data_IF_219297767969
#
_entry.id   IF_219297767969
#
_cell.length_a   1.000
_cell.length_b   1.000
_cell.length_c   1.000
_cell.angle_alpha   90.00
_cell.angle_beta   90.00
_cell.angle_gamma   90.00
#
_symmetry.space_group_name_H-M   'P 1'
#
loop_
_entity.id
_entity.type
_entity.pdbx_description
1 polymer ?
#
# COMPACT_ATOMS: atom_id res chain seq x y z
N UNK A 1 -17.02 13.23 -8.97
CA UNK A 1 -16.10 13.47 -9.52
C UNK A 1 -14.97 13.85 -9.54
N UNK A 2 -14.09 13.43 -8.11
CA UNK A 2 -12.90 14.01 -7.64
C UNK A 2 -12.39 12.04 -8.05
N UNK A 3 -13.24 11.65 -7.27
CA UNK A 3 -12.67 9.83 -7.25
C UNK A 3 -12.85 9.42 -8.74
N UNK A 4 -13.66 9.25 -9.48
CA UNK A 4 -14.14 9.01 -11.16
C UNK A 4 -12.52 9.36 -11.76
N UNK A 5 -12.09 10.69 -11.55
CA UNK A 5 -10.93 11.15 -12.36
C UNK A 5 -9.86 10.20 -12.07
N UNK A 6 -9.73 9.67 -10.45
CA UNK A 6 -8.68 8.74 -9.93
C UNK A 6 -8.81 7.45 -10.30
N UNK A 7 -9.91 6.86 -10.55
CA UNK A 7 -10.52 5.84 -11.55
C UNK A 7 -9.72 4.90 -12.55
N UNK A 8 -10.14 6.33 -13.64
CA UNK A 8 -9.45 5.92 -14.63
C UNK A 8 -7.75 5.78 -14.64
N UNK A 9 -6.97 6.05 -13.69
CA UNK A 9 -6.04 5.37 -13.36
C UNK A 9 -5.42 4.35 -12.48
N UNK A 10 -6.76 3.37 -12.34
CA UNK A 10 -6.53 2.81 -11.04
C UNK A 10 -6.05 0.85 -11.50
N UNK A 11 -6.62 0.97 -13.10
CA UNK A 11 -6.29 -0.03 -13.87
C UNK A 11 -4.51 -0.55 -14.14
N UNK A 12 -3.95 0.55 -13.35
CA UNK A 12 -2.23 0.45 -14.13
C UNK A 12 -1.77 -0.68 -12.51
N UNK A 13 -2.20 -0.09 -11.06
CA UNK A 13 -1.35 -0.81 -10.42
C UNK A 13 -1.68 -2.53 -10.36
N UNK A 14 -2.67 -2.92 -10.57
CA UNK A 14 -3.05 -4.36 -10.99
C UNK A 14 -2.32 -5.06 -12.05
N UNK A 15 -1.49 -4.18 -13.11
CA UNK A 15 -1.01 -4.82 -14.13
C UNK A 15 0.18 -5.29 -13.86
N UNK A 16 0.71 -4.60 -12.51
CA UNK A 16 2.10 -4.64 -12.31
C UNK A 16 2.33 -5.96 -11.35
N UNK A 17 1.39 -6.27 -10.84
CA UNK A 17 1.59 -7.44 -9.93
C UNK A 17 1.53 -9.14 -10.58
N UNK A 18 2.55 -9.63 -9.90
CA UNK A 18 3.31 -11.09 -10.11
C UNK A 18 1.96 -11.85 -9.82
N UNK A 19 1.60 -12.96 -10.33
CA UNK A 19 0.40 -13.86 -10.21
C UNK A 19 0.72 -14.08 -8.53
N UNK A 20 -0.65 -14.26 -8.07
CA UNK A 20 -0.88 -14.46 -6.35
C UNK A 20 -0.59 -16.40 -6.24
N UNK A 21 0.42 -16.88 -5.17
CA UNK A 21 0.17 -18.26 -5.18
C UNK A 21 -0.65 -18.31 -3.63
N UNK A 22 -1.07 -19.76 -3.43
CA UNK A 22 -1.85 -20.11 -2.58
C UNK A 22 -0.95 -19.49 -1.14
N UNK A 23 -1.99 -18.82 0.06
CA UNK A 23 -1.29 -18.69 1.32
C UNK A 23 -0.33 -17.68 1.55
N UNK A 24 -0.49 -16.72 0.16
CA UNK A 24 -0.01 -15.13 0.06
C UNK A 24 -0.60 -14.55 1.76
N UNK A 25 0.79 -13.76 2.06
CA UNK A 25 0.66 -12.85 3.04
C UNK A 25 0.52 -11.05 2.93
N UNK A 26 -0.37 -10.93 3.61
CA UNK A 26 -0.50 -9.41 3.20
C UNK A 26 -0.22 -8.65 4.33
N UNK A 27 0.72 -7.48 4.69
CA UNK A 27 1.08 -6.43 5.14
C UNK A 27 0.09 -5.06 5.26
N UNK A 28 -1.06 -4.69 6.00
CA UNK A 28 -1.43 -3.77 5.68
C UNK A 28 -0.37 -2.48 6.50
N UNK A 29 -0.72 -1.21 6.38
CA UNK A 29 -0.22 -0.24 7.02
C UNK A 29 -1.01 1.41 6.41
N UNK A 30 -0.76 2.45 7.50
CA UNK A 30 -0.81 3.35 6.55
C UNK A 30 -0.21 5.10 6.79
N UNK A 31 0.38 5.35 5.66
CA UNK A 31 1.29 7.28 6.09
C UNK A 31 0.74 8.08 5.95
N UNK A 32 0.87 8.49 7.51
CA UNK A 32 0.59 9.91 7.24
C UNK A 32 0.89 11.18 6.15
N UNK A 33 0.40 11.63 5.30
CA UNK A 33 0.24 13.08 4.76
C UNK A 33 -0.33 14.18 4.85
N UNK A 34 -0.31 15.30 4.00
CA UNK A 34 -0.76 16.29 3.35
C UNK A 34 -1.01 16.65 2.15
N UNK A 35 -2.46 17.29 1.75
CA UNK A 35 -2.60 18.65 0.68
C UNK A 35 -2.40 20.17 1.20
N UNK A 36 -1.45 21.01 0.36
CA UNK A 36 -1.80 22.27 0.87
C UNK A 36 -1.14 22.61 2.31
N UNK A 37 -1.61 22.27 3.25
CA UNK A 37 -1.38 22.34 4.84
C UNK A 37 -1.13 21.49 5.59
N UNK A 38 -0.89 21.53 6.81
CA UNK A 38 -0.61 20.45 7.46
C UNK A 38 -1.79 20.28 7.99
N UNK A 39 -2.73 20.95 8.39
CA UNK A 39 -3.91 20.92 8.50
C UNK A 39 -5.21 20.11 7.75
N UNK A 40 -5.18 19.79 6.05
CA UNK A 40 -5.39 19.07 5.39
C UNK A 40 -4.92 17.51 5.53
N UNK A 41 -5.19 16.80 6.29
CA UNK A 41 -4.49 15.53 6.27
C UNK A 41 -4.76 14.52 5.25
N UNK A 42 -4.10 13.38 4.56
CA UNK A 42 -4.51 12.66 4.02
C UNK A 42 -4.08 11.15 4.27
N UNK A 43 -4.07 10.43 4.60
CA UNK A 43 -3.36 9.10 4.75
C UNK A 43 -3.80 8.40 3.37
N UNK A 44 -2.10 7.67 3.70
CA UNK A 44 -2.18 6.11 2.18
C UNK A 44 -1.99 5.65 3.13
N UNK A 45 -3.01 4.69 2.49
CA UNK A 45 -3.65 3.03 2.90
C UNK A 45 -3.02 2.20 1.96
N UNK A 46 -2.12 0.99 2.64
CA UNK A 46 -1.58 0.49 1.93
C UNK A 46 -1.60 -1.14 2.20
N UNK A 47 -1.56 -1.67 1.07
CA UNK A 47 -1.62 -3.39 0.79
C UNK A 47 -0.41 -4.11 0.69
N UNK A 48 0.21 -4.54 1.13
CA UNK A 48 1.95 -5.23 0.76
C UNK A 48 1.26 -6.69 0.40
N UNK A 49 2.44 -7.76 -0.19
CA UNK A 49 2.28 -8.88 -0.57
C UNK A 49 4.25 -9.05 0.08
N UNK A 50 3.57 -9.63 1.31
CA UNK A 50 5.08 -10.04 1.79
C UNK A 50 6.21 -10.67 0.93
N UNK A 51 5.58 -11.90 0.13
CA UNK A 51 6.56 -12.97 -0.50
C UNK A 51 7.30 -11.89 -1.97
N UNK A 52 6.56 -10.95 -2.80
CA UNK A 52 7.02 -10.40 -3.70
C UNK A 52 7.42 -8.90 -3.20
N UNK A 53 7.14 -8.30 -2.20
CA UNK A 53 7.23 -6.93 -1.54
C UNK A 53 6.55 -5.90 -2.73
N UNK A 54 5.55 -6.58 -3.37
CA UNK A 54 5.05 -5.37 -3.96
C UNK A 54 3.99 -5.33 -3.75
N UNK A 55 3.16 -3.57 -3.86
CA UNK A 55 2.13 -2.86 -3.33
C UNK A 55 0.85 -3.58 -4.03
N UNK A 56 0.08 -4.13 -3.75
CA UNK A 56 -1.26 -5.09 -3.84
C UNK A 56 -2.09 -3.98 -4.40
N UNK A 57 -2.30 -2.88 -3.39
CA UNK A 57 -3.80 -2.00 -3.40
C UNK A 57 -3.27 -0.84 -2.46
N UNK A 58 -3.95 0.10 -2.71
CA UNK A 58 -3.64 1.70 -2.29
C UNK A 58 -4.81 2.23 -2.50
N UNK A 59 -4.98 3.35 -1.16
CA UNK A 59 -6.47 3.99 -0.94
C UNK A 59 -5.82 5.27 -0.20
N UNK A 60 -5.82 6.26 -0.68
CA UNK A 60 -5.71 7.97 -0.11
C UNK A 60 -7.46 7.95 0.26
N UNK A 61 -7.29 8.56 1.75
CA UNK A 61 -8.23 9.23 2.35
C UNK A 61 -8.24 9.48 3.87
N UNK A 62 -9.28 9.77 4.74
CA UNK A 62 -9.28 9.86 5.99
C UNK A 62 -8.59 8.55 6.55
N UNK A 63 -7.96 8.60 7.93
CA UNK A 63 -7.83 7.55 8.77
C UNK A 63 -9.26 6.76 9.34
N UNK A 64 -9.95 6.40 8.49
CA UNK A 64 -11.19 5.36 9.27
C UNK A 64 -11.43 4.17 8.77
N UNK A 65 -12.59 3.61 9.41
CA UNK A 65 -12.94 2.07 8.51
C UNK A 65 -13.59 2.01 7.09
N UNK A 66 -14.14 3.20 6.42
CA UNK A 66 -14.68 3.26 5.34
C UNK A 66 -13.57 3.06 4.35
N UNK A 67 -12.67 4.23 4.48
CA UNK A 67 -11.44 4.43 3.75
C UNK A 67 -10.90 2.69 3.49
N UNK A 68 -10.58 2.28 4.82
CA UNK A 68 -10.04 0.85 4.55
C UNK A 68 -10.46 -0.25 4.07
N UNK A 69 -11.94 -0.17 3.79
CA UNK A 69 -13.02 -1.20 3.34
C UNK A 69 -12.67 -0.45 1.97
N UNK A 70 -12.79 0.45 1.64
CA UNK A 70 -12.22 0.68 0.33
C UNK A 70 -10.83 0.06 -0.13
N UNK A 71 -10.08 0.16 0.43
CA UNK A 71 -8.62 -0.59 0.24
C UNK A 71 -9.03 -1.83 0.31
N UNK A 72 -9.46 -2.71 0.98
CA UNK A 72 -9.83 -4.12 1.42
C UNK A 72 -10.97 -4.57 -0.23
N UNK A 73 -11.47 -3.56 -0.63
CA UNK A 73 -12.02 -3.97 -1.84
C UNK A 73 -11.57 -3.84 -3.11
N UNK A 74 -10.19 -3.41 -3.17
CA UNK A 74 -9.51 -3.34 -3.91
C UNK A 74 -8.37 -3.83 -4.29
N UNK A 75 -8.33 -5.08 -2.86
CA UNK A 75 -7.11 -5.73 -2.93
C UNK A 75 -7.83 -7.20 -3.78
N UNK A 76 -7.25 -7.54 -4.94
CA UNK A 76 -7.73 -8.53 -6.14
C UNK A 76 -7.82 -10.34 -5.20
N UNK A 77 -9.27 -10.70 -5.30
CA UNK A 77 -9.48 -11.92 -4.38
C UNK A 77 -7.95 -12.93 -4.10
N UNK A 78 -7.94 -13.23 -5.80
CA UNK A 78 -6.63 -14.27 -5.20
C UNK A 78 -5.56 -14.03 -4.10
N UNK A 79 -5.55 -12.33 -3.58
CA UNK A 79 -4.12 -12.18 -3.18
C UNK A 79 -5.13 -12.10 -1.09
N UNK A 80 -6.48 -12.15 -1.35
CA UNK A 80 -7.44 -11.88 -0.35
C UNK A 80 -7.53 -13.03 0.72
N UNK A 81 -6.96 -14.45 -0.04
CA UNK A 81 -7.52 -16.29 0.39
C UNK A 81 -6.43 -16.26 1.38
N UNK A 82 -5.35 -15.39 1.60
CA UNK A 82 -4.04 -15.73 2.48
C UNK A 82 -4.74 -14.90 4.00
N UNK A 83 -3.35 -15.09 4.24
CA UNK A 83 -3.28 -14.76 5.84
C UNK A 83 -3.05 -12.66 6.06
N UNK A 84 -3.36 -11.51 6.81
CA UNK A 84 -3.12 -10.34 6.76
C UNK A 84 -2.63 -9.91 7.90
N UNK A 85 -1.70 -9.28 8.06
CA UNK A 85 -1.17 -8.70 9.46
C UNK A 85 -1.00 -7.31 9.38
N UNK A 86 -1.28 -6.60 10.40
CA UNK A 86 -1.86 -5.12 10.16
C UNK A 86 -1.28 -4.54 12.29
N UNK A 87 -1.42 -3.56 11.99
CA UNK A 87 -0.73 -3.10 13.60
C UNK A 87 -2.48 -3.58 14.79
N UNK A 88 -2.11 -2.55 15.63
CA UNK A 88 -3.16 -2.96 16.91
C UNK A 88 -4.47 -2.18 16.61
N UNK A 89 -4.69 -1.39 15.34
CA UNK A 89 -5.90 0.24 15.03
C UNK A 89 -7.29 -1.08 15.29
N UNK A 90 -7.92 -0.22 16.00
CA UNK A 90 -9.26 -1.11 15.78
C UNK A 90 -9.84 -1.57 14.40
N UNK A 91 -9.47 -0.62 13.75
CA UNK A 91 -10.61 -0.42 12.38
C UNK A 91 -10.09 -1.64 11.56
N UNK A 92 -9.06 -2.09 11.79
CA UNK A 92 -8.90 -3.05 11.03
C UNK A 92 -9.40 -4.51 11.11
N UNK A 93 -10.18 -4.73 12.53
CA UNK A 93 -10.71 -6.07 12.93
C UNK A 93 -12.16 -5.73 12.94
N UNK A 94 -12.90 -4.83 12.33
CA UNK A 94 -14.18 -4.44 11.53
C UNK A 94 -14.26 -4.75 10.30
N UNK A 95 -13.56 -4.74 9.19
CA UNK A 95 -13.10 -4.91 7.72
C UNK A 95 -12.63 -6.07 7.82
N UNK A 96 -11.44 -6.67 8.22
CA UNK A 96 -10.49 -7.59 7.70
C UNK A 96 -11.46 -9.05 8.36
N UNK A 97 -11.82 -10.03 7.67
CA UNK A 97 -12.14 -11.31 8.35
C UNK A 97 -11.51 -12.06 9.39
N UNK A 98 -12.24 -12.20 10.55
CA UNK A 98 -11.61 -12.89 11.56
C UNK A 98 -9.93 -13.63 11.36
N UNK A 99 -10.71 -14.50 10.72
CA UNK A 99 -9.91 -15.92 10.34
C UNK A 99 -8.58 -15.59 9.37
N UNK A 100 -8.53 -14.47 8.91
CA UNK A 100 -7.32 -13.81 8.33
C UNK A 100 -6.75 -12.92 9.18
N UNK A 101 -7.17 -12.35 9.74
CA UNK A 101 -6.40 -10.99 10.19
C UNK A 101 -5.61 -11.37 11.66
N UNK A 102 -4.36 -11.29 11.65
CA UNK A 102 -3.84 -11.02 12.81
C UNK A 102 -3.05 -9.50 12.81
N UNK A 103 -3.69 -9.07 14.43
CA UNK A 103 -2.77 -7.79 14.96
C UNK A 103 -1.42 -8.28 15.60
N UNK A 104 -0.95 -7.46 15.29
CA UNK A 104 0.88 -8.00 15.73
C UNK A 104 0.99 -6.40 16.04
N UNK A 105 1.81 -6.35 17.17
CA UNK A 105 2.90 -5.11 17.48
C UNK A 105 4.41 -5.14 17.10
N UNK A 106 5.12 -3.53 17.05
CA UNK A 106 6.20 -3.51 16.54
C UNK A 106 7.28 -4.49 16.55
N UNK A 107 6.99 -5.07 18.24
CA UNK A 107 7.91 -5.83 18.55
C UNK A 107 7.80 -7.40 17.92
N UNK A 108 6.67 -8.02 17.57
CA UNK A 108 6.96 -8.93 17.19
C UNK A 108 7.22 -8.97 15.30
N UNK A 109 7.53 -8.22 14.47
CA UNK A 109 8.38 -7.76 13.62
C UNK A 109 7.00 -8.38 12.02
N UNK A 110 6.06 -8.57 12.28
CA UNK A 110 4.93 -9.09 11.59
C UNK A 110 4.59 -8.35 10.02
N UNK A 111 5.22 -6.57 10.50
CA UNK A 111 4.60 -5.46 9.68
C UNK A 111 5.90 -4.68 9.24
N UNK A 112 6.93 -5.88 9.54
CA UNK A 112 8.48 -4.82 9.02
C UNK A 112 8.68 -4.90 7.55
N UNK A 113 8.26 -4.95 6.65
CA UNK A 113 8.18 -5.10 4.84
C UNK A 113 7.56 -3.88 4.59
N UNK A 114 6.05 -3.27 5.18
CA UNK A 114 5.40 -2.65 4.54
C UNK A 114 5.69 -1.11 5.65
N UNK A 115 6.53 -0.85 6.54
CA UNK A 115 7.24 -0.31 7.51
C UNK A 115 8.23 0.35 6.82
N UNK A 116 9.01 -0.88 6.77
CA UNK A 116 10.86 -0.24 5.57
C UNK A 116 10.10 0.14 4.12
N UNK A 117 8.87 -0.20 3.49
CA UNK A 117 8.34 0.12 2.26
C UNK A 117 8.26 1.75 2.55
N UNK A 118 7.24 1.87 3.84
CA UNK A 118 7.13 3.24 4.07
C UNK A 118 7.76 4.52 4.36
N UNK A 119 8.91 3.64 5.08
CA UNK A 119 10.22 4.68 4.90
C UNK A 119 10.80 4.98 3.29
N UNK A 120 10.94 3.81 2.28
CA UNK A 120 11.13 3.95 0.96
C UNK A 120 10.11 4.86 0.28
N UNK A 121 9.14 4.57 0.63
CA UNK A 121 7.92 6.01 0.21
C UNK A 121 8.53 7.09 0.38
N UNK A 122 8.69 7.48 1.35
CA UNK A 122 9.19 9.10 2.41
C UNK A 122 10.14 9.10 1.66
N UNK A 123 11.39 8.79 1.45
CA UNK A 123 12.58 9.07 1.00
C UNK A 123 12.21 9.15 -0.57
N UNK A 124 11.49 8.17 -1.48
CA UNK A 124 11.44 8.72 -2.84
C UNK A 124 10.75 9.45 -3.24
N UNK A 125 9.22 10.09 -2.23
CA UNK A 125 8.33 11.23 -2.53
C UNK A 125 8.80 12.49 -1.87
N UNK A 126 9.34 12.97 -2.20
CA UNK A 126 9.97 14.47 -1.49
C UNK A 126 8.71 15.04 -0.84
N UNK A 127 7.07 14.86 -1.52
CA UNK A 127 5.78 15.37 -1.24
C UNK A 127 5.28 14.70 0.06
N UNK A 128 5.58 13.70 0.43
CA UNK A 128 5.37 12.94 1.90
C UNK A 128 6.40 13.61 2.52
N UNK A 129 7.10 14.17 2.91
CA UNK A 129 8.31 14.62 4.05
C UNK A 129 7.56 15.31 3.98
N UNK A 130 7.61 15.34 5.69
CA UNK A 130 7.11 16.41 6.47
C UNK A 130 7.53 17.87 6.65
N UNK A 131 8.91 18.02 6.65
CA UNK A 131 9.61 19.45 6.37
C UNK A 131 10.55 19.46 4.80
N UNK A 132 9.23 19.73 3.81
CA UNK A 132 9.60 20.09 2.92
C UNK A 132 8.90 21.07 1.82
N UNK A 133 10.15 22.07 1.11
CA UNK A 133 8.75 23.13 0.07
C UNK A 133 8.32 22.32 -0.94
N UNK A 134 8.16 21.01 -1.13
CA UNK A 134 8.20 20.36 -2.64
C UNK A 134 7.09 19.64 -1.94
N UNK A 135 5.80 20.23 -0.80
CA UNK A 135 4.28 19.62 -0.37
C UNK A 135 3.63 19.84 -2.14
N UNK A 136 2.55 19.28 -2.05
CA UNK A 136 1.44 18.90 -3.02
C UNK A 136 0.38 20.13 -2.76
N UNK A 137 0.16 21.02 -3.48
CA UNK A 137 -0.98 21.76 -3.53
C UNK A 137 -2.45 21.45 -3.55
N UNK A 138 -2.37 20.41 -4.91
CA UNK A 138 -3.73 19.72 -5.39
C UNK A 138 -3.55 18.43 -4.66
N UNK A 139 -4.89 17.75 -4.32
CA UNK A 139 -4.84 16.42 -4.21
C UNK A 139 -4.60 15.64 -5.42
N UNK A 140 -4.97 15.58 -6.84
CA UNK A 140 -5.03 15.08 -7.96
C UNK A 140 -3.43 15.17 -8.34
N UNK A 141 -2.71 15.73 -7.98
CA UNK A 141 -1.14 15.96 -7.71
C UNK A 141 -0.28 14.69 -7.12
N UNK A 142 -0.84 15.20 -6.09
CA UNK A 142 -0.69 14.36 -4.84
C UNK A 142 -0.32 12.50 -5.16
N UNK A 143 -1.59 12.21 -6.05
CA UNK A 143 -2.22 11.23 -5.92
C UNK A 143 -1.73 10.61 -6.71
N UNK A 144 -0.80 11.22 -8.15
CA UNK A 144 -0.24 10.87 -9.30
C UNK A 144 1.22 10.65 -8.96
N UNK A 145 1.54 11.54 -8.45
CA UNK A 145 2.95 11.27 -8.04
C UNK A 145 3.15 10.36 -6.93
N UNK A 146 2.15 9.55 -6.49
CA UNK A 146 2.07 8.14 -5.35
C UNK A 146 2.01 7.15 -6.29
N UNK A 147 0.86 7.39 -6.80
CA UNK A 147 1.06 6.26 -8.01
C UNK A 147 1.65 6.19 -9.25
N UNK A 148 2.51 6.63 -9.33
CA UNK A 148 3.92 6.36 -10.37
C UNK A 148 4.93 6.01 -9.94
N UNK A 149 5.31 6.64 -8.58
CA UNK A 149 6.16 5.58 -7.39
C UNK A 149 5.51 3.94 -7.48
N UNK A 150 4.06 3.86 -6.53
CA UNK A 150 4.03 2.15 -6.86
C UNK A 150 3.85 1.79 -8.10
N UNK A 151 3.50 2.13 -9.08
CA UNK A 151 3.78 1.31 -10.54
C UNK A 151 5.04 0.95 -10.70
N UNK A 152 6.32 2.24 -10.53
CA UNK A 152 7.61 1.82 -10.83
C UNK A 152 8.57 0.94 -9.86
N UNK A 153 8.09 1.23 -8.64
CA UNK A 153 8.15 0.47 -7.33
C UNK A 153 8.00 -0.79 -7.46
N UNK A 154 6.73 -1.58 -8.18
CA UNK A 154 6.34 -2.85 -8.16
C UNK A 154 6.86 -3.82 -9.52
N UNK A 155 7.08 -3.16 -10.44
CA UNK A 155 7.85 -3.16 -11.51
C UNK A 155 8.75 -3.66 -11.63
N UNK A 156 9.83 -2.60 -10.46
CA UNK A 156 11.52 -2.94 -9.76
C UNK A 156 11.22 -4.22 -8.84
N UNK A 157 10.13 -4.28 -8.39
CA UNK A 157 10.15 -5.83 -7.42
C UNK A 157 9.60 -6.75 -8.03
N UNK A 158 8.92 -6.98 -9.05
CA UNK A 158 8.62 -8.00 -9.97
C UNK A 158 10.33 -8.73 -10.90
N UNK A 159 10.58 -7.63 -11.29
CA UNK A 159 12.05 -7.80 -11.98
C UNK A 159 12.77 -8.72 -10.95
N UNK A 160 12.94 -7.74 -9.97
CA UNK A 160 14.30 -8.41 -8.84
C UNK A 160 13.84 -10.04 -8.67
N UNK A 161 12.49 -10.04 -7.99
CA UNK A 161 12.02 -11.64 -7.51
C UNK A 161 11.72 -12.47 -9.04
N UNK A 162 11.72 -12.02 -9.94
CA UNK A 162 12.11 -12.97 -11.12
C UNK A 162 13.15 -13.61 -11.75
N UNK A 163 14.36 -12.72 -10.98
CA UNK A 163 15.75 -13.13 -11.47
C UNK A 163 16.09 -13.85 -10.60
N UNK A 164 15.23 -14.02 -9.10
CA UNK A 164 16.46 -14.47 -7.69
C UNK A 164 15.27 -15.71 -8.04
N UNK A 165 14.38 -16.10 -8.64
CA UNK A 165 13.64 -17.33 -9.03
C UNK A 165 14.11 -18.36 -9.95
N UNK A 166 15.20 -17.24 -11.07
CA UNK A 166 15.35 -18.45 -12.58
C UNK A 166 16.97 -18.54 -11.73
N UNK A 167 17.91 -17.98 -10.93
CA UNK A 167 19.30 -18.08 -10.13
C UNK A 167 18.43 -19.44 -8.97
N UNK A 168 17.64 -19.55 -8.71
CA UNK A 168 17.45 -20.87 -7.41
C UNK A 168 17.34 -22.06 -8.25
N UNK A 169 16.91 -22.08 -9.45
CA UNK A 169 16.57 -23.43 -10.36
C UNK A 169 17.62 -23.61 -11.05
N UNK A 170 19.05 -23.16 -11.00
CA UNK A 170 20.13 -23.63 -11.40
C UNK A 170 21.11 -24.04 -10.37
#
# INVERSE_FOLDING_TARGET
MLQEQAESGVCYLHRTLLPAQEGEVLELDEVWSFVFRKSEQVWIWLALCRRTRQIVAWMPGPRDHITLRQLWDKIPDSYKAGTCFTDFWASYSQVIPPEQHHAGGKEAGETNHIERFNCTLRQSVPRLVRQTLSFSKRHLWHYRFIRHFLVTYNLRKAKAYLRQSKQNKT
#
